data_IF_838405375041
#
_entry.id   IF_838405375041
#
_cell.length_a   1.000
_cell.length_b   1.000
_cell.length_c   1.000
_cell.angle_alpha   90.00
_cell.angle_beta   90.00
_cell.angle_gamma   90.00
#
_symmetry.space_group_name_H-M   'P 1'
#
loop_
_entity.id
_entity.type
_entity.pdbx_description
1 polymer ?
#
# COMPACT_ATOMS: atom_id res chain seq x y z
N UNK A 1 -4.63 -13.62 -1.64
CA UNK A 1 -4.63 -11.93 -1.68
C UNK A 1 -3.50 -11.65 -2.30
N UNK A 2 -3.66 -10.71 -2.87
CA UNK A 2 -3.08 -10.10 -4.20
C UNK A 2 -1.91 -9.20 -3.20
N UNK A 3 -0.59 -9.66 -3.81
CA UNK A 3 0.63 -8.83 -3.05
C UNK A 3 0.90 -7.63 -4.11
N UNK A 4 0.61 -6.68 -3.50
CA UNK A 4 0.70 -4.85 -4.64
C UNK A 4 2.29 -5.07 -4.70
N UNK A 5 2.93 -4.69 -3.54
CA UNK A 5 4.75 -4.80 -3.66
C UNK A 5 5.37 -5.78 -2.69
N UNK A 6 6.34 -6.14 -3.42
CA UNK A 6 7.37 -6.88 -2.24
C UNK A 6 8.41 -5.87 -1.83
N UNK A 7 8.81 -5.66 -0.54
CA UNK A 7 10.03 -5.15 -0.26
C UNK A 7 11.32 -6.30 0.68
N UNK A 8 12.29 -5.88 0.31
CA UNK A 8 13.36 -6.96 1.12
C UNK A 8 12.83 -7.92 2.65
N UNK A 9 12.16 -6.31 3.04
CA UNK A 9 12.06 -6.92 5.11
C UNK A 9 10.32 -6.91 5.11
N UNK A 10 9.43 -6.34 3.95
CA UNK A 10 8.17 -6.69 4.27
C UNK A 10 7.22 -6.76 2.78
N UNK A 11 6.27 -7.21 2.85
CA UNK A 11 5.55 -7.38 2.06
C UNK A 11 3.95 -6.37 1.70
N UNK A 12 4.08 -5.66 0.60
CA UNK A 12 2.15 -4.87 0.92
C UNK A 12 1.27 -5.56 0.42
N UNK A 13 0.12 -5.95 0.98
CA UNK A 13 -0.97 -7.11 0.59
C UNK A 13 -2.41 -5.95 0.48
N UNK A 14 -3.47 -6.42 0.18
CA UNK A 14 -4.87 -5.96 -0.33
C UNK A 14 -5.56 -7.29 -0.21
N UNK A 15 -5.96 -7.15 1.19
CA UNK A 15 -7.35 -8.23 1.70
C UNK A 15 -8.59 -7.87 0.84
N UNK A 16 -9.36 -8.68 0.04
CA UNK A 16 -10.69 -8.69 -0.58
C UNK A 16 -11.93 -8.94 0.15
N UNK A 17 -11.82 -9.58 1.47
CA UNK A 17 -13.07 -9.09 2.38
C UNK A 17 -12.95 -7.44 3.26
N UNK A 18 -11.46 -7.43 3.18
CA UNK A 18 -12.13 -6.28 4.58
C UNK A 18 -11.84 -4.78 3.72
N UNK A 19 -12.96 -4.49 3.55
CA UNK A 19 -13.88 -3.14 2.39
C UNK A 19 -14.41 -1.95 2.81
N UNK A 20 -14.49 -1.66 4.62
CA UNK A 20 -15.49 -0.28 4.80
C UNK A 20 -14.28 0.50 4.73
N UNK A 21 -13.22 0.28 4.06
CA UNK A 21 -12.23 1.98 3.79
C UNK A 21 -11.07 1.25 3.21
N UNK A 22 -10.57 1.87 2.51
CA UNK A 22 -9.26 1.93 1.48
C UNK A 22 -8.32 1.91 2.61
N UNK A 23 -7.95 0.59 3.18
CA UNK A 23 -6.53 0.31 3.75
C UNK A 23 -5.67 -0.58 2.76
N UNK A 24 -4.42 -0.95 3.02
CA UNK A 24 -3.15 -1.68 2.66
C UNK A 24 -2.95 -2.22 4.22
N UNK A 25 -2.30 -3.82 4.07
CA UNK A 25 -1.97 -4.34 4.86
C UNK A 25 0.01 -4.92 4.26
N UNK A 26 0.67 -3.96 5.70
CA UNK A 26 2.11 -4.20 5.49
C UNK A 26 1.98 -5.45 6.13
N UNK A 27 2.63 -6.57 6.18
CA UNK A 27 3.80 -7.79 6.27
C UNK A 27 4.71 -7.47 6.74
N UNK A 28 5.63 -7.23 7.79
CA UNK A 28 6.86 -7.58 8.27
C UNK A 28 7.15 -9.12 8.06
N UNK A 29 8.40 -9.43 7.89
CA UNK A 29 9.16 -10.99 7.87
C UNK A 29 8.89 -11.41 9.06
N UNK A 30 9.31 -10.51 10.25
CA UNK A 30 9.04 -11.07 11.46
C UNK A 30 7.37 -11.48 12.34
N UNK A 31 6.50 -11.32 11.16
CA UNK A 31 5.53 -11.85 11.41
C UNK A 31 4.24 -10.69 12.08
N UNK A 32 4.78 -9.26 12.33
CA UNK A 32 4.31 -8.51 12.57
C UNK A 32 3.48 -7.83 11.63
N UNK A 33 2.19 -7.45 11.76
CA UNK A 33 1.34 -6.56 10.87
C UNK A 33 0.61 -5.48 10.93
N UNK A 34 0.34 -4.45 10.45
CA UNK A 34 0.03 -3.17 10.38
C UNK A 34 -0.97 -2.88 9.14
N UNK A 35 -2.03 -2.20 9.29
CA UNK A 35 -2.76 -1.91 8.42
C UNK A 35 -2.02 -0.63 8.72
N UNK A 36 -2.36 0.35 6.67
CA UNK A 36 -2.26 1.54 6.60
C UNK A 36 -3.48 2.43 5.63
N UNK A 37 -4.15 3.43 6.44
CA UNK A 37 -4.96 4.30 5.76
C UNK A 37 -4.18 4.80 4.30
N UNK A 38 -5.19 4.51 3.36
CA UNK A 38 -4.57 5.21 1.90
C UNK A 38 -4.53 6.82 2.30
N UNK A 39 -5.62 7.66 2.36
CA UNK A 39 -5.73 8.55 2.77
C UNK A 39 -4.87 9.41 3.25
N UNK A 40 -4.71 8.98 4.58
CA UNK A 40 -4.23 9.54 5.95
C UNK A 40 -3.23 9.14 6.37
N UNK A 41 -2.66 7.81 5.38
CA UNK A 41 -1.58 7.24 5.84
C UNK A 41 -1.39 7.07 6.96
N UNK A 42 -2.38 6.84 7.96
CA UNK A 42 -1.96 6.46 9.30
C UNK A 42 -1.97 4.76 9.45
N UNK A 43 -0.95 4.91 10.55
CA UNK A 43 -0.41 3.63 10.78
C UNK A 43 -1.41 2.77 11.76
N UNK A 44 -2.61 1.41 11.30
CA UNK A 44 -3.05 0.96 12.51
C UNK A 44 -2.20 -0.60 13.09
N UNK A 45 -1.67 -0.59 14.40
CA UNK A 45 -1.08 -1.97 14.55
C UNK A 45 -0.12 -1.73 15.33
N UNK A 46 0.74 -2.79 15.26
CA UNK A 46 2.00 -3.01 16.31
C UNK A 46 3.16 -2.64 15.75
N UNK A 47 2.98 -1.85 15.05
CA UNK A 47 4.53 -1.57 13.85
C UNK A 47 4.27 -0.18 14.14
N UNK A 48 5.85 0.55 14.38
CA UNK A 48 5.65 2.06 14.41
C UNK A 48 6.11 2.35 12.70
N UNK A 49 5.26 3.89 12.28
CA UNK A 49 5.57 4.16 10.95
C UNK A 49 7.05 4.74 10.94
N UNK A 50 8.13 4.86 11.54
CA UNK A 50 9.58 4.46 11.88
C UNK A 50 10.19 3.56 10.92
N UNK A 51 9.63 1.92 11.14
CA UNK A 51 9.69 0.97 11.00
C UNK A 51 9.41 0.58 9.28
N UNK A 52 8.43 1.40 8.73
CA UNK A 52 7.76 0.91 7.75
C UNK A 52 8.23 2.00 6.21
N UNK A 53 9.04 2.98 7.07
CA UNK A 53 9.36 4.02 5.80
C UNK A 53 9.09 4.52 4.43
N UNK A 54 9.75 3.19 3.63
CA UNK A 54 10.16 3.21 2.65
C UNK A 54 8.41 2.59 2.02
N UNK A 55 8.18 1.46 3.03
CA UNK A 55 6.46 1.29 3.04
C UNK A 55 5.87 2.67 2.34
N UNK A 56 5.47 3.46 3.11
CA UNK A 56 4.90 4.37 3.51
C UNK A 56 5.14 5.64 2.70
N UNK A 57 6.38 5.63 1.86
CA UNK A 57 6.87 6.71 0.75
C UNK A 57 5.90 5.76 -0.53
N UNK A 58 6.04 4.48 -0.59
CA UNK A 58 5.29 4.15 -1.79
C UNK A 58 3.91 4.23 -1.62
N UNK A 59 3.39 4.07 -0.89
CA UNK A 59 1.91 4.15 -0.54
C UNK A 59 1.38 5.57 -0.82
N UNK A 60 2.28 6.40 -0.53
CA UNK A 60 2.02 8.09 -0.54
C UNK A 60 1.97 8.07 -2.43
N UNK A 61 2.79 7.84 -2.81
CA UNK A 61 3.32 7.42 -4.58
C UNK A 61 1.99 6.96 -4.90
N UNK A 62 1.38 5.59 -4.66
CA UNK A 62 0.16 5.10 -5.28
C UNK A 62 -0.71 5.96 -4.78
N UNK A 63 -1.44 6.67 -4.18
CA UNK A 63 -2.53 7.36 -3.39
C UNK A 63 -2.61 8.45 -4.55
N UNK A 64 -1.28 9.45 -4.75
CA UNK A 64 -1.52 10.33 -5.52
C UNK A 64 -2.00 10.06 -6.78
N UNK A 65 -1.46 8.59 -7.67
CA UNK A 65 -1.94 8.01 -8.82
C UNK A 65 -3.65 7.86 -9.05
N UNK A 66 -3.75 7.15 -7.87
CA UNK A 66 -5.59 6.79 -7.84
C UNK A 66 -6.26 8.40 -7.67
N UNK A 67 -5.93 9.10 -7.13
CA UNK A 67 -6.56 10.66 -7.19
C UNK A 67 -5.86 11.63 -8.45
N UNK A 68 -5.24 11.10 -9.12
CA UNK A 68 -4.67 12.17 -10.33
C UNK A 68 -4.96 11.23 -11.31
N UNK A 69 -5.84 11.41 -12.12
CA UNK A 69 -5.69 10.66 -13.88
C UNK A 69 -4.96 11.55 -13.97
N UNK A 70 -3.93 11.44 -14.72
CA UNK A 70 -3.12 11.96 -16.08
C UNK A 70 -1.44 11.73 -15.78
N UNK A 71 -1.64 10.54 -16.94
CA UNK A 71 -0.39 10.36 -17.52
C UNK A 71 1.28 9.65 -16.03
N UNK A 72 1.36 8.36 -16.46
CA UNK A 72 2.52 7.44 -16.04
C UNK A 72 3.01 7.13 -16.59
N UNK A 73 4.60 8.22 -17.31
CA UNK A 73 5.79 7.45 -17.37
C UNK A 73 6.42 7.15 -16.41
N UNK A 74 5.89 5.29 -15.79
CA UNK A 74 7.22 4.18 -15.82
C UNK A 74 7.03 3.17 -17.19
N UNK A 75 8.54 2.96 -16.99
CA UNK A 75 8.94 1.85 -18.12
C UNK A 75 8.18 0.58 -17.62
N UNK A 76 7.21 -0.05 -17.79
CA UNK A 76 7.32 -1.47 -18.04
C UNK A 76 6.22 -2.55 -16.96
N UNK A 77 5.20 -1.76 -16.52
CA UNK A 77 3.91 -2.00 -15.80
C UNK A 77 2.65 -1.47 -15.96
N UNK A 78 1.80 -1.94 -16.41
CA UNK A 78 0.37 -1.72 -16.38
C UNK A 78 -0.48 -2.36 -15.56
N UNK A 79 -0.44 -1.72 -14.58
CA UNK A 79 -2.29 -2.78 -14.20
C UNK A 79 -3.35 -1.53 -14.04
N UNK A 80 -4.16 -1.60 -14.78
CA UNK A 80 -5.48 -1.02 -14.96
C UNK A 80 -6.17 -1.35 -13.62
N UNK A 81 -5.96 -0.09 -12.58
CA UNK A 81 -7.92 -0.45 -11.33
C UNK A 81 -7.86 0.28 -12.21
N UNK A 82 -9.37 0.20 -12.31
CA UNK A 82 -10.65 1.14 -12.61
C UNK A 82 -11.36 1.23 -11.17
N UNK A 83 -11.04 2.51 -10.72
CA UNK A 83 -11.79 2.68 -9.97
C UNK A 83 -12.97 3.74 -9.94
N UNK A 84 -14.22 3.04 -10.72
CA UNK A 84 -15.82 3.59 -10.99
C UNK A 84 -16.04 4.73 -9.78
#
# INVERSE_FOLDING_TARGET
>A
MPILQRFPASRILLYADDHLRPHVHVKLRDGRECTVDIDSLRTQGRVAAREIREELAWIKVISVKEHTSLLVLLPGFCVAITVT
#
